data_IF_177399514067
#
_entry.id   IF_177399514067
#
_cell.length_a   1.000
_cell.length_b   1.000
_cell.length_c   1.000
_cell.angle_alpha   90.00
_cell.angle_beta   90.00
_cell.angle_gamma   90.00
#
_symmetry.space_group_name_H-M   'P 1'
#
loop_
_entity.id
_entity.type
_entity.pdbx_description
1 polymer ?
#
# COMPACT_ATOMS: atom_id res chain seq x y z
N UNK A 1 -20.66 -8.46 -4.06
CA UNK A 1 -19.65 -9.48 -2.76
C UNK A 1 -19.18 -8.47 -1.44
N UNK A 2 -19.02 -7.17 -2.01
CA UNK A 2 -18.05 -6.24 -0.70
C UNK A 2 -19.33 -6.13 0.30
N UNK A 3 -20.67 -5.64 -0.44
CA UNK A 3 -21.69 -5.41 0.62
C UNK A 3 -22.10 -6.16 1.45
N UNK A 4 -21.84 -7.42 1.79
CA UNK A 4 -21.49 -8.51 2.79
C UNK A 4 -21.24 -8.37 3.61
N UNK A 5 -20.18 -7.48 3.90
CA UNK A 5 -18.99 -7.11 4.77
C UNK A 5 -19.51 -5.86 5.92
N UNK A 6 -20.53 -4.92 5.05
CA UNK A 6 -20.79 -3.72 5.59
C UNK A 6 -21.24 -4.05 7.37
N UNK A 7 -21.83 -5.30 7.39
CA UNK A 7 -21.92 -5.45 8.93
C UNK A 7 -21.15 -5.57 9.82
N UNK A 8 -19.97 -6.28 9.22
CA UNK A 8 -18.64 -6.75 10.01
C UNK A 8 -17.94 -6.03 9.87
N UNK A 9 -17.93 -5.08 8.82
CA UNK A 9 -17.33 -3.35 9.06
C UNK A 9 -17.30 -2.59 9.92
N UNK A 10 -18.63 -2.44 10.02
CA UNK A 10 -19.34 -1.55 11.45
C UNK A 10 -18.77 -1.65 12.65
N UNK A 11 -18.91 -3.27 12.53
CA UNK A 11 -18.30 -3.72 14.13
C UNK A 11 -16.59 -3.90 14.24
N UNK A 12 -15.92 -3.44 13.07
CA UNK A 12 -14.42 -3.85 12.97
C UNK A 12 -14.01 -2.82 13.96
N UNK A 13 -12.69 -3.20 14.85
CA UNK A 13 -11.99 -2.14 15.41
C UNK A 13 -10.76 -2.35 14.70
N UNK A 14 -9.63 -1.23 15.47
CA UNK A 14 -8.47 -1.35 14.90
C UNK A 14 -7.73 -3.12 14.67
N UNK A 15 -7.91 -3.56 15.11
CA UNK A 15 -7.62 -5.00 15.26
C UNK A 15 -7.24 -5.71 16.24
N UNK A 16 -6.69 -6.36 16.42
CA UNK A 16 -5.64 -7.05 17.58
C UNK A 16 -4.98 -7.17 17.36
N UNK A 17 -3.88 -6.80 16.33
CA UNK A 17 -2.34 -7.33 15.69
C UNK A 17 -1.81 -6.22 15.98
N UNK A 18 -0.37 -6.15 16.87
CA UNK A 18 1.13 -5.33 17.61
C UNK A 18 1.26 -4.43 16.45
N UNK A 19 0.84 -4.95 14.91
CA UNK A 19 1.50 -3.86 14.23
C UNK A 19 0.55 -3.17 13.56
N UNK A 20 -0.86 -2.91 13.97
CA UNK A 20 -2.10 -1.74 13.45
C UNK A 20 -1.76 -1.14 14.95
N UNK A 21 -1.32 -1.50 16.53
CA UNK A 21 -0.77 -0.66 17.35
C UNK A 21 0.23 0.02 16.96
N UNK A 22 1.24 0.07 16.67
CA UNK A 22 2.45 0.40 16.39
C UNK A 22 1.94 1.28 15.25
N UNK A 23 1.50 1.12 14.44
CA UNK A 23 1.14 1.89 13.16
C UNK A 23 0.23 3.53 13.73
N UNK A 24 -0.52 3.02 14.74
CA UNK A 24 -1.06 4.36 15.35
C UNK A 24 -0.15 4.72 16.16
N UNK A 25 0.42 3.99 16.98
CA UNK A 25 1.58 4.88 18.08
C UNK A 25 2.39 5.88 17.04
N UNK A 26 2.63 5.06 16.28
CA UNK A 26 3.80 6.42 15.14
C UNK A 26 3.30 7.24 14.61
N UNK A 27 1.63 7.48 15.12
CA UNK A 27 0.68 9.19 14.53
C UNK A 27 0.70 10.02 15.97
N UNK A 28 0.31 8.93 17.07
CA UNK A 28 0.23 9.66 18.36
C UNK A 28 1.56 10.25 19.06
N UNK A 29 2.49 9.50 18.81
CA UNK A 29 4.11 10.04 18.80
C UNK A 29 4.27 11.22 17.83
N UNK A 30 3.74 11.25 16.85
CA UNK A 30 4.21 12.57 16.13
C UNK A 30 4.03 13.70 16.39
N UNK A 31 2.07 13.61 16.87
CA UNK A 31 0.87 14.68 17.55
C UNK A 31 1.43 15.28 19.02
N UNK A 32 2.02 14.35 19.84
CA UNK A 32 2.45 14.62 21.25
C UNK A 32 3.82 15.03 21.06
N UNK A 33 4.58 14.70 20.56
CA UNK A 33 6.35 15.13 20.74
C UNK A 33 6.87 15.83 19.22
N UNK A 34 6.16 16.12 18.87
CA UNK A 34 6.56 16.64 17.06
C UNK A 34 7.50 15.92 16.41
N UNK A 35 8.03 14.43 17.47
CA UNK A 35 9.24 14.25 16.52
C UNK A 35 8.15 12.55 16.14
N UNK A 36 8.78 12.50 14.54
CA UNK A 36 8.29 10.88 13.67
C UNK A 36 9.61 9.85 14.14
N UNK A 37 8.25 9.29 15.09
CA UNK A 37 9.41 7.63 14.70
C UNK A 37 8.76 6.63 14.72
N UNK A 38 9.30 6.23 13.73
CA UNK A 38 8.40 5.01 12.75
C UNK A 38 7.89 3.96 13.45
N UNK A 39 7.17 3.24 13.36
CA UNK A 39 6.40 1.95 14.00
C UNK A 39 7.47 0.50 13.81
N UNK A 40 8.26 1.05 12.66
CA UNK A 40 9.27 -0.38 13.31
C UNK A 40 9.98 0.58 11.91
N UNK A 41 11.86 -0.13 12.10
CA UNK A 41 12.69 -0.14 10.42
C UNK A 41 12.40 -0.66 9.46
N UNK A 42 12.70 -0.19 8.37
CA UNK A 42 12.68 0.92 8.16
C UNK A 42 11.51 2.21 8.12
N UNK A 43 10.41 1.48 8.40
CA UNK A 43 9.14 2.46 8.66
C UNK A 43 8.37 1.91 7.28
N UNK A 44 6.96 2.61 7.11
CA UNK A 44 6.18 2.67 6.49
C UNK A 44 5.61 3.72 5.90
N UNK A 45 6.24 4.83 5.21
CA UNK A 45 6.30 6.02 5.13
C UNK A 45 5.08 6.88 4.05
N UNK A 46 4.77 5.79 3.28
CA UNK A 46 3.34 6.16 2.96
C UNK A 46 1.91 5.86 3.60
N UNK A 47 2.01 4.79 4.42
CA UNK A 47 1.11 4.25 4.97
C UNK A 47 0.58 5.20 6.44
N UNK A 48 1.81 5.45 6.92
CA UNK A 48 1.78 6.33 8.43
C UNK A 48 1.89 7.45 8.15
N UNK A 49 1.90 8.42 6.99
CA UNK A 49 1.51 9.94 6.62
C UNK A 49 0.20 9.77 6.03
N UNK A 50 -0.47 8.64 5.51
CA UNK A 50 -1.84 8.11 5.18
C UNK A 50 -3.04 8.37 6.61
N UNK A 51 -2.12 7.73 7.55
CA UNK A 51 -2.69 7.60 9.17
C UNK A 51 -3.04 8.74 9.49
N UNK A 52 -2.02 10.08 9.53
CA UNK A 52 -1.75 11.03 9.72
C UNK A 52 -2.60 11.85 9.31
N UNK A 53 -2.93 11.96 7.72
CA UNK A 53 -3.98 12.36 6.76
C UNK A 53 -5.12 12.50 7.44
N UNK A 54 -6.02 11.26 7.34
CA UNK A 54 -7.10 10.54 7.76
C UNK A 54 -7.48 11.23 9.31
N UNK A 55 -6.00 11.14 10.03
CA UNK A 55 -6.42 11.64 11.53
C UNK A 55 -6.90 13.44 11.39
N UNK A 56 -6.29 13.54 10.40
CA UNK A 56 -6.51 15.54 10.46
C UNK A 56 -7.77 15.56 10.18
N UNK A 57 -7.98 14.91 8.99
CA UNK A 57 -9.85 15.21 7.85
C UNK A 57 -10.80 14.71 9.07
N UNK A 58 -10.00 13.50 9.99
CA UNK A 58 -11.39 12.97 10.89
C UNK A 58 -11.86 14.37 12.27
N UNK A 59 -10.72 15.02 12.20
CA UNK A 59 -11.07 15.68 13.17
C UNK A 59 -11.61 16.87 12.58
N UNK A 60 -11.22 17.48 11.58
CA UNK A 60 -11.60 18.16 11.01
C UNK A 60 -13.09 18.37 10.28
N UNK A 61 -13.76 17.04 10.22
CA UNK A 61 -15.04 16.71 10.05
C UNK A 61 -16.04 16.25 11.23
N UNK A 62 -15.25 16.80 12.50
CA UNK A 62 -15.87 16.56 13.67
C UNK A 62 -16.19 15.13 14.17
N UNK A 63 -15.63 13.96 13.23
CA UNK A 63 -15.67 12.65 13.46
C UNK A 63 -15.09 12.12 15.19
N UNK A 64 -15.38 11.89 16.11
CA UNK A 64 -15.10 11.32 17.36
C UNK A 64 -13.76 10.33 17.40
N UNK A 65 -14.21 9.41 16.18
CA UNK A 65 -12.92 8.73 16.22
C UNK A 65 -11.57 8.46 14.75
N UNK A 66 -10.95 9.05 15.09
CA UNK A 66 -9.91 9.06 13.79
C UNK A 66 -9.95 7.43 13.08
N UNK A 67 -9.93 6.60 14.15
CA UNK A 67 -9.97 4.82 13.66
C UNK A 67 -11.20 5.00 12.79
N UNK A 68 -12.20 5.60 12.77
CA UNK A 68 -13.29 4.80 11.69
C UNK A 68 -12.91 5.42 10.29
N UNK A 69 -12.25 6.97 10.33
CA UNK A 69 -11.23 7.28 8.84
C UNK A 69 -10.67 6.15 8.35
N UNK A 70 -9.79 5.50 8.95
CA UNK A 70 -9.00 4.87 8.61
C UNK A 70 -9.56 3.42 8.27
N UNK A 71 -10.83 3.20 8.59
CA UNK A 71 -11.49 1.79 8.47
C UNK A 71 -12.56 2.10 7.22
N UNK A 72 -12.82 2.98 6.57
CA UNK A 72 -13.60 3.60 5.62
C UNK A 72 -12.21 3.54 4.64
N UNK A 73 -11.15 3.76 4.93
CA UNK A 73 -9.82 4.22 3.35
C UNK A 73 -9.40 2.45 3.51
N UNK A 74 -9.35 1.73 4.67
CA UNK A 74 -9.01 0.36 4.43
C UNK A 74 -10.47 -0.22 3.28
N UNK A 75 -11.01 0.13 3.60
CA UNK A 75 -12.68 -0.46 3.42
C UNK A 75 -12.50 -0.39 1.93
N UNK A 76 -12.35 0.72 1.53
CA UNK A 76 -12.07 1.04 -0.11
C UNK A 76 -11.38 0.91 -0.71
N UNK A 77 -10.17 0.21 0.07
CA UNK A 77 -8.77 -0.15 -0.56
C UNK A 77 -9.36 -1.64 -0.99
N UNK A 78 -9.92 -2.09 0.20
CA UNK A 78 -10.62 -3.26 -0.01
C UNK A 78 -11.34 -3.66 -1.51
N UNK A 79 -12.16 -2.46 -1.55
CA UNK A 79 -13.53 -2.60 -2.61
C UNK A 79 -12.62 -2.71 -4.20
N UNK A 80 -11.58 -1.49 -3.91
CA UNK A 80 -11.16 -1.28 -4.97
C UNK A 80 -10.11 -2.45 -5.76
N UNK A 81 -9.39 -2.85 -5.19
CA UNK A 81 -8.29 -4.15 -5.13
C UNK A 81 -9.23 -5.33 -5.43
N UNK A 82 -10.45 -5.85 -5.13
CA UNK A 82 -11.36 -6.62 -5.52
C UNK A 82 -12.09 -6.27 -6.99
N UNK A 83 -11.95 -4.69 -7.58
CA UNK A 83 -12.35 -4.88 -8.82
C UNK A 83 -11.06 -5.11 -9.83
N UNK A 84 -10.05 -4.65 -9.49
CA UNK A 84 -8.78 -4.68 -9.96
C UNK A 84 -8.39 -6.34 -10.21
N UNK A 85 -8.93 -7.38 -9.50
CA UNK A 85 -8.63 -8.42 -9.25
C UNK A 85 -9.90 -9.18 -10.09
N UNK A 86 -10.83 -8.57 -10.34
CA UNK A 86 -11.95 -8.94 -11.37
C UNK A 86 -11.70 -8.79 -12.61
N UNK A 87 -11.13 -7.77 -13.17
CA UNK A 87 -10.78 -7.23 -14.09
C UNK A 87 -9.45 -7.68 -14.65
N UNK A 88 -8.39 -8.42 -13.77
CA UNK A 88 -7.42 -9.46 -14.43
C UNK A 88 -7.87 -10.60 -14.81
N UNK A 89 -9.01 -11.19 -13.85
CA UNK A 89 -9.37 -12.68 -14.19
C UNK A 89 -10.51 -12.22 -15.54
N UNK A 90 -11.44 -10.82 -15.50
CA UNK A 90 -12.03 -10.88 -16.83
C UNK A 90 -11.16 -10.79 -17.94
N UNK A 91 -9.93 -10.40 -18.24
CA UNK A 91 -9.04 -10.66 -19.25
C UNK A 91 -8.54 -12.09 -19.56
N UNK A 92 -7.97 -12.91 -18.71
CA UNK A 92 -7.42 -13.84 -18.76
C UNK A 92 -8.07 -15.07 -19.06
N UNK A 93 -9.32 -15.34 -19.54
CA UNK A 93 -10.37 -16.46 -19.92
C UNK A 93 -11.43 -16.84 -19.04
N UNK A 94 -11.95 -18.59 -19.02
CA UNK A 94 -13.22 -19.18 -18.71
C UNK A 94 -13.44 -19.79 -17.24
N UNK A 95 -11.96 -19.66 -16.70
CA UNK A 95 -12.16 -20.55 -15.28
C UNK A 95 -12.12 -19.11 -14.07
N UNK A 96 -12.60 -17.66 -14.15
CA UNK A 96 -12.13 -16.72 -13.90
C UNK A 96 -13.13 -16.62 -12.14
N UNK A 97 -14.11 -17.42 -12.12
CA UNK A 97 -15.21 -17.10 -10.91
C UNK A 97 -14.43 -17.58 -9.87
N UNK A 98 -13.93 -18.64 -10.23
CA UNK A 98 -13.34 -19.63 -8.62
C UNK A 98 -12.40 -18.96 -8.29
N UNK A 99 -11.53 -18.97 -8.88
CA UNK A 99 -9.98 -18.31 -9.09
C UNK A 99 -10.37 -16.96 -7.83
N UNK A 100 -11.16 -16.05 -8.66
CA UNK A 100 -11.61 -14.55 -7.97
C UNK A 100 -11.99 -14.87 -6.36
N UNK A 101 -13.29 -15.55 -5.99
CA UNK A 101 -13.79 -16.43 -4.67
C UNK A 101 -12.86 -16.79 -4.09
N UNK A 102 -11.73 -17.52 -4.21
CA UNK A 102 -10.60 -18.31 -3.46
C UNK A 102 -10.01 -17.24 -2.67
N UNK A 103 -9.73 -16.17 -3.83
CA UNK A 103 -8.95 -14.80 -3.27
C UNK A 103 -9.93 -14.40 -2.44
N UNK A 104 -10.77 -13.59 -2.82
CA UNK A 104 -11.42 -12.84 -1.75
C UNK A 104 -12.39 -13.38 -0.36
N UNK A 105 -12.18 -14.74 -0.87
CA UNK A 105 -13.07 -15.50 0.79
C UNK A 105 -11.80 -15.86 1.40
N UNK A 106 -10.52 -15.62 1.06
CA UNK A 106 -9.44 -15.89 1.71
C UNK A 106 -9.21 -15.18 3.05
N UNK A 107 -9.42 -16.27 4.39
CA UNK A 107 -9.18 -15.50 5.90
C UNK A 107 -8.25 -14.55 5.85
N UNK A 108 -7.23 -14.81 5.69
CA UNK A 108 -5.93 -13.84 5.98
C UNK A 108 -6.38 -11.90 5.05
N UNK A 109 -7.47 -12.00 3.65
CA UNK A 109 -7.39 -11.45 3.09
C UNK A 109 -8.57 -10.36 3.55
N UNK A 110 -9.96 -11.23 3.94
CA UNK A 110 -10.60 -10.50 4.74
C UNK A 110 -10.53 -9.75 5.83
N UNK A 111 -9.39 -10.84 6.96
CA UNK A 111 -8.85 -9.75 7.79
C UNK A 111 -8.10 -8.63 7.70
N UNK A 112 -6.91 -8.45 6.81
CA UNK A 112 -6.48 -7.34 6.21
C UNK A 112 -7.27 -6.17 6.06
N UNK A 113 -8.47 -6.56 5.56
CA UNK A 113 -9.54 -5.56 4.81
C UNK A 113 -10.66 -5.14 6.14
N UNK A 114 -10.43 -5.82 7.15
CA UNK A 114 -11.30 -5.33 8.13
C UNK A 114 -10.30 -4.83 9.88
N UNK A 115 -9.18 -4.56 9.25
CA UNK A 115 -8.14 -4.38 10.47
C UNK A 115 -7.15 -2.91 9.73
N UNK A 116 -6.49 -2.03 10.39
CA UNK A 116 -6.03 -1.28 9.97
C UNK A 116 -4.31 -1.49 9.93
N UNK A 117 -4.15 -2.26 8.67
CA UNK A 117 -2.98 -2.97 8.09
C UNK A 117 -2.48 -2.30 6.60
N UNK A 118 -0.94 -2.50 6.38
CA UNK A 118 -0.67 -1.49 5.03
C UNK A 118 -0.27 -2.65 3.95
N UNK A 119 -1.48 -3.80 4.45
CA UNK A 119 -1.08 -4.77 3.29
C UNK A 119 -1.60 -4.56 2.19
N UNK A 120 -2.99 -4.39 2.38
CA UNK A 120 -3.92 -4.26 1.18
C UNK A 120 -3.57 -2.95 0.49
N UNK A 121 -3.14 -2.01 0.67
CA UNK A 121 -3.12 -0.93 0.18
C UNK A 121 -1.81 -0.93 -0.69
N UNK A 122 -0.83 -1.77 -0.33
CA UNK A 122 0.72 -1.77 -1.02
C UNK A 122 0.25 -3.01 -2.01
N UNK A 123 -0.93 -4.04 -2.19
CA UNK A 123 -0.70 -4.67 -2.96
C UNK A 123 -1.98 -3.89 -4.17
N UNK A 124 -2.69 -3.18 -3.43
CA UNK A 124 -3.78 -2.15 -4.52
C UNK A 124 -2.56 -1.90 -5.43
N UNK A 125 -1.79 -0.73 -5.08
CA UNK A 125 -0.40 0.04 -6.07
C UNK A 125 0.50 -1.04 -7.00
N UNK A 126 0.48 -1.78 -5.91
CA UNK A 126 1.82 -2.86 -6.63
C UNK A 126 0.75 -3.94 -7.89
N UNK A 127 -0.41 -4.24 -7.61
CA UNK A 127 -1.03 -5.29 -8.93
C UNK A 127 -1.84 -3.91 -9.49
N UNK A 128 -1.95 -2.74 -9.14
CA UNK A 128 -2.43 -1.50 -9.80
C UNK A 128 -1.11 -1.26 -11.12
N UNK A 129 0.14 -1.18 -10.90
CA UNK A 129 1.22 -1.43 -11.58
C UNK A 129 0.94 -2.12 -12.58
N UNK A 130 1.47 -3.80 -12.30
CA UNK A 130 1.34 -4.85 -13.12
C UNK A 130 0.01 -4.86 -14.02
N UNK A 131 -1.30 -4.17 -13.51
CA UNK A 131 -1.99 -4.14 -14.85
C UNK A 131 -1.81 -3.18 -15.71
N UNK A 132 -1.50 -2.18 -15.73
CA UNK A 132 -0.70 -1.71 -16.36
C UNK A 132 0.44 -1.56 -17.49
N UNK A 133 1.32 -2.40 -16.63
CA UNK A 133 2.14 -3.19 -17.20
C UNK A 133 1.98 -4.33 -18.28
N UNK A 134 0.92 -4.82 -18.19
CA UNK A 134 0.38 -5.89 -18.68
C UNK A 134 -0.36 -5.45 -20.17
N UNK A 135 -1.20 -4.46 -19.83
CA UNK A 135 -2.48 -3.92 -20.68
C UNK A 135 -2.29 -2.59 -20.90
N UNK A 136 -1.72 -1.75 -20.83
CA UNK A 136 -1.80 -0.51 -21.17
C UNK A 136 -0.13 0.60 -21.44
N UNK A 137 0.81 -0.58 -22.03
CA UNK A 137 2.09 -0.45 -22.31
C UNK A 137 2.19 0.53 -23.39
N UNK A 138 1.26 1.06 -23.74
CA UNK A 138 1.98 1.98 -25.21
C UNK A 138 2.09 3.30 -25.25
N UNK A 139 2.06 3.88 -24.11
CA UNK A 139 2.68 5.92 -23.85
C UNK A 139 2.91 5.85 -23.21
N UNK A 140 4.17 6.91 -22.89
CA UNK A 140 5.18 7.24 -22.17
C UNK A 140 5.03 7.68 -20.89
N UNK A 141 3.53 8.39 -20.55
CA UNK A 141 3.73 8.28 -18.99
C UNK A 141 2.96 7.36 -18.71
N UNK A 142 2.48 6.39 -19.40
CA UNK A 142 2.37 4.69 -18.51
C UNK A 142 3.74 4.13 -17.57
N UNK A 143 4.92 4.46 -18.13
CA UNK A 143 5.49 4.25 -17.68
C UNK A 143 6.05 4.97 -16.37
N UNK A 144 5.75 6.40 -16.15
CA UNK A 144 5.82 6.89 -14.81
C UNK A 144 4.81 6.93 -14.09
N UNK A 145 3.51 6.58 -14.67
CA UNK A 145 2.60 5.57 -13.77
C UNK A 145 2.84 5.25 -12.99
N UNK A 146 3.13 3.81 -13.87
CA UNK A 146 4.20 2.38 -13.14
C UNK A 146 5.21 2.87 -11.74
N UNK A 147 5.51 3.77 -12.24
CA UNK A 147 6.85 3.82 -11.40
C UNK A 147 6.79 4.68 -10.41
N UNK A 148 5.68 5.22 -10.23
CA UNK A 148 4.79 6.20 -9.60
C UNK A 148 4.28 5.06 -8.48
N UNK A 149 3.48 4.02 -8.96
CA UNK A 149 2.28 3.02 -8.20
C UNK A 149 3.34 2.28 -7.86
N UNK A 150 4.76 2.16 -8.11
CA UNK A 150 5.63 0.89 -7.83
C UNK A 150 6.35 1.66 -6.54
N UNK A 151 6.88 2.81 -7.04
CA UNK A 151 7.25 3.76 -5.27
C UNK A 151 6.70 3.81 -4.52
N UNK A 152 5.00 3.95 -4.66
CA UNK A 152 4.19 4.47 -3.55
C UNK A 152 3.36 2.37 -3.16
N UNK A 153 3.88 1.40 -3.85
CA UNK A 153 3.64 0.30 -2.99
C UNK A 153 5.12 -0.30 -2.04
N UNK A 154 6.06 0.05 -2.48
CA UNK A 154 7.70 -0.07 -2.00
C UNK A 154 7.43 1.04 -0.40
N UNK A 155 6.98 2.08 -1.06
CA UNK A 155 6.27 3.17 -0.05
C UNK A 155 5.82 2.68 1.29
N UNK A 156 4.36 1.95 0.83
CA UNK A 156 3.70 1.28 2.13
C UNK A 156 4.13 0.40 2.83
N UNK A 157 5.13 -0.63 1.78
CA UNK A 157 5.87 -1.58 2.47
C UNK A 157 6.93 -2.23 1.78
N UNK A 158 8.27 -2.31 2.23
CA UNK A 158 9.55 -2.39 1.67
C UNK A 158 9.28 -4.06 0.83
N UNK A 159 8.89 -4.63 1.42
CA UNK A 159 8.94 -6.51 0.41
C UNK A 159 8.18 -6.30 -0.74
N UNK A 160 6.96 -5.17 -1.03
CA UNK A 160 6.34 -4.92 -2.10
C UNK A 160 7.26 -4.51 -3.64
N UNK A 161 8.51 -4.10 -3.04
CA UNK A 161 10.13 -4.47 -3.99
C UNK A 161 9.73 -5.79 -4.87
N UNK A 162 9.08 -6.61 -4.36
CA UNK A 162 8.71 -7.58 -5.65
C UNK A 162 7.82 -7.75 -6.56
N UNK A 163 6.77 -6.44 -6.86
CA UNK A 163 6.43 -6.33 -7.90
C UNK A 163 6.87 -5.94 -8.99
N UNK A 164 8.32 -4.86 -8.50
CA UNK A 164 9.31 -4.48 -9.23
C UNK A 164 9.46 -5.38 -10.04
N UNK A 165 10.14 -6.22 -9.59
CA UNK A 165 10.93 -7.38 -10.37
C UNK A 165 9.94 -8.41 -11.18
N UNK A 166 9.00 -8.29 -10.86
CA UNK A 166 8.00 -8.81 -11.78
C UNK A 166 7.69 -8.65 -12.74
N UNK A 167 7.32 -7.05 -12.50
CA UNK A 167 7.33 -6.00 -14.09
C UNK A 167 8.57 -6.22 -14.79
N UNK A 168 10.10 -5.96 -13.98
CA UNK A 168 11.12 -6.07 -15.53
C UNK A 168 11.02 -7.41 -15.61
N UNK A 169 11.22 -7.83 -15.13
CA UNK A 169 11.28 -9.65 -15.68
C UNK A 169 9.77 -9.89 -16.63
N UNK A 170 8.67 -8.94 -16.33
CA UNK A 170 7.53 -8.99 -17.40
C UNK A 170 7.85 -8.50 -18.53
N UNK A 171 8.59 -7.40 -18.93
CA UNK A 171 9.17 -6.53 -19.43
C UNK A 171 10.23 -7.40 -20.61
N UNK A 172 11.44 -7.78 -19.80
CA UNK A 172 12.08 -8.64 -20.82
C UNK A 172 11.08 -9.44 -21.38
N UNK A 173 10.57 -10.45 -20.80
CA UNK A 173 9.39 -11.62 -21.91
C UNK A 173 9.28 -11.21 -22.57
N UNK A 174 8.48 -9.63 -22.71
CA UNK A 174 7.63 -9.06 -24.03
C UNK A 174 9.00 -8.93 -24.62
N UNK A 175 9.79 -8.97 -24.55
CA UNK A 175 11.30 -7.96 -25.73
C UNK A 175 11.19 -6.78 -25.49
N UNK A 176 10.98 -5.92 -24.69
CA UNK A 176 10.29 -4.48 -24.43
C UNK A 176 11.75 -3.63 -24.87
N UNK A 177 11.86 -2.26 -24.65
CA UNK A 177 12.88 -1.81 -25.15
C UNK A 177 13.89 -1.78 -23.76
N UNK A 178 15.38 -2.10 -23.53
CA UNK A 178 15.89 -2.18 -22.24
C UNK A 178 15.85 -0.47 -21.57
N UNK A 179 15.71 0.23 -22.64
CA UNK A 179 16.11 1.65 -22.06
C UNK A 179 14.31 1.98 -21.08
N UNK A 180 13.40 1.78 -22.01
CA UNK A 180 12.13 1.48 -21.01
C UNK A 180 12.04 0.99 -19.68
N UNK A 181 12.82 -0.03 -19.51
CA UNK A 181 12.93 -1.15 -18.33
C UNK A 181 13.94 -0.26 -17.39
N UNK A 182 14.84 0.44 -18.22
CA UNK A 182 15.77 1.00 -17.31
C UNK A 182 14.98 2.24 -16.44
N UNK A 183 14.70 2.78 -17.10
CA UNK A 183 14.06 4.19 -16.61
C UNK A 183 12.42 3.62 -16.03
N UNK A 184 12.05 3.04 -15.68
CA UNK A 184 11.07 2.47 -14.94
C UNK A 184 11.86 1.76 -13.46
N UNK A 185 13.06 1.26 -13.66
CA UNK A 185 13.64 0.92 -12.34
C UNK A 185 14.38 1.82 -11.71
N UNK A 186 14.95 2.94 -12.74
CA UNK A 186 15.52 3.61 -11.98
C UNK A 186 14.96 5.08 -11.21
N UNK A 187 13.19 5.42 -11.94
CA UNK A 187 12.55 6.10 -11.40
C UNK A 187 12.14 5.57 -10.39
N UNK A 188 11.58 4.49 -10.12
CA UNK A 188 11.06 3.40 -9.25
C UNK A 188 11.73 3.90 -8.23
N UNK A 189 13.49 3.62 -8.30
CA UNK A 189 14.51 3.61 -7.02
C UNK A 189 14.36 5.21 -6.56
N UNK A 190 14.35 5.76 -7.30
CA UNK A 190 14.50 7.49 -6.89
C UNK A 190 13.35 7.61 -5.95
N UNK A 191 12.28 7.63 -6.45
CA UNK A 191 11.03 7.73 -6.05
C UNK A 191 10.72 7.17 -4.38
N UNK A 192 10.87 6.14 -3.83
CA UNK A 192 11.45 5.18 -3.08
C UNK A 192 12.32 5.84 -2.52
N UNK A 193 12.93 6.19 -2.59
CA UNK A 193 14.35 6.75 -2.44
C UNK A 193 14.07 8.06 -1.46
N UNK A 194 12.94 8.99 -2.31
CA UNK A 194 12.71 10.22 -1.67
C UNK A 194 11.16 10.14 -0.82
N UNK A 195 10.93 8.66 -0.60
CA UNK A 195 9.93 8.55 0.23
C UNK A 195 10.49 7.93 1.40
N UNK A 196 11.58 7.48 1.21
CA UNK A 196 12.20 6.54 2.61
C UNK A 196 13.39 7.68 3.59
N UNK A 197 13.90 9.01 2.61
CA UNK A 197 14.59 9.97 2.93
C UNK A 197 14.12 10.73 4.32
N UNK A 198 12.65 11.43 4.45
CA UNK A 198 12.92 11.41 5.77
C UNK A 198 13.00 10.72 7.08
N UNK A 199 12.80 10.05 7.20
CA UNK A 199 12.76 8.58 7.82
C UNK A 199 14.85 8.25 8.08
N UNK A 200 15.24 8.04 7.18
CA UNK A 200 16.75 7.74 7.23
C UNK A 200 17.09 8.59 8.01
N UNK A 201 16.80 10.34 8.43
CA UNK A 201 17.44 11.07 8.97
C UNK A 201 16.98 10.72 10.67
N UNK A 202 16.07 10.74 11.01
CA UNK A 202 15.06 9.70 11.98
C UNK A 202 15.65 8.92 12.96
N UNK A 203 16.12 7.86 11.92
CA UNK A 203 16.90 6.40 12.29
C UNK A 203 18.10 6.94 12.81
N UNK A 204 18.96 7.70 12.22
CA UNK A 204 20.51 8.07 12.20
C UNK A 204 20.59 8.30 13.60
N UNK A 205 19.84 9.54 13.76
CA UNK A 205 19.86 9.81 15.08
C UNK A 205 19.29 8.91 16.10
N UNK A 206 18.00 8.57 16.12
CA UNK A 206 18.09 7.48 17.12
C UNK A 206 19.18 6.26 17.12
N UNK A 207 19.51 5.67 15.81
CA UNK A 207 20.91 5.29 16.68
C UNK A 207 21.97 5.69 17.53
N UNK A 208 22.67 7.06 16.95
CA UNK A 208 23.15 7.87 17.49
C UNK A 208 23.35 8.28 18.92
N UNK A 209 22.18 8.36 18.94
CA UNK A 209 21.34 9.27 20.55
C UNK A 209 21.49 7.43 21.75
N UNK A 210 21.02 6.71 20.79
CA UNK A 210 21.12 5.69 21.71
C UNK A 210 23.17 5.05 21.97
N UNK A 211 23.63 5.64 22.58
CA UNK A 211 24.79 4.85 23.42
C UNK A 211 24.61 4.29 24.30
N UNK A 212 24.23 3.04 24.22
CA UNK A 212 23.77 1.94 25.24
C UNK A 212 25.04 0.83 24.85
#
# INVERSE_FOLDING_TARGET
SSLFFIPVFLKANVGSDWDSYALIGTYVNFIDSGIYIPSRPPGFPVFEILIGLMSYISNYLGLNNFEQGLLIVQFLTLVSLNVLIYNFFNKTGNKKSLFFFLIVLSPIYLISGLSIIDYLLGSLFGFSALYLALYKNDLNYHQILISVLLSLAIGVRLSNVIFLFVILILFLIKKENLSKIFIIALTTVVLSGFLYFPFYNNLYNFYTDTNI
#
